data_IF_142011425998
#
_entry.id   IF_142011425998
#
_cell.length_a   1.000
_cell.length_b   1.000
_cell.length_c   1.000
_cell.angle_alpha   90.00
_cell.angle_beta   90.00
_cell.angle_gamma   90.00
#
_symmetry.space_group_name_H-M   'P 1'
#
loop_
_entity.id
_entity.type
_entity.pdbx_description
1 polymer ?
#
# COMPACT_ATOMS: atom_id res chain seq x y z
N UNK A 1 12.92 29.15 23.99
CA UNK A 1 13.00 27.62 24.15
C UNK A 1 12.14 27.49 23.63
N UNK A 2 11.66 26.72 22.49
CA UNK A 2 11.07 25.47 21.98
C UNK A 2 11.42 24.71 20.96
N UNK A 3 12.61 24.95 20.51
CA UNK A 3 13.39 24.03 19.41
C UNK A 3 13.13 22.57 19.58
N UNK A 4 13.70 21.83 21.05
CA UNK A 4 13.45 20.40 20.89
C UNK A 4 12.50 20.07 20.84
N UNK A 5 11.08 20.22 21.30
CA UNK A 5 9.89 19.64 20.89
C UNK A 5 9.33 19.92 19.43
N UNK A 6 9.38 21.15 18.81
CA UNK A 6 9.20 21.46 17.08
C UNK A 6 10.16 20.23 16.66
N UNK A 7 10.76 20.20 16.69
CA UNK A 7 11.97 18.97 16.01
C UNK A 7 11.84 17.19 16.26
N UNK A 8 11.25 17.72 17.63
CA UNK A 8 10.47 16.11 17.58
C UNK A 8 8.87 15.63 16.97
N UNK A 9 8.09 16.99 17.23
CA UNK A 9 6.87 16.83 16.30
C UNK A 9 7.58 16.84 14.57
N UNK A 10 8.55 17.11 14.24
CA UNK A 10 8.39 16.94 12.51
C UNK A 10 8.83 15.31 12.43
N UNK A 11 9.97 14.89 13.28
CA UNK A 11 10.15 13.33 13.14
C UNK A 11 9.10 12.63 13.58
N UNK A 12 8.12 13.14 13.98
CA UNK A 12 7.14 12.23 14.75
C UNK A 12 6.10 12.07 13.50
N UNK A 13 5.61 13.54 12.64
CA UNK A 13 4.85 13.70 11.62
C UNK A 13 5.70 12.83 10.14
N UNK A 14 6.83 13.05 9.65
CA UNK A 14 7.41 12.23 9.04
C UNK A 14 7.25 10.51 9.20
N UNK A 15 7.26 10.03 10.44
CA UNK A 15 7.09 8.62 10.63
C UNK A 15 5.25 8.65 10.50
N UNK A 16 4.99 9.24 11.03
CA UNK A 16 2.99 9.28 10.65
C UNK A 16 2.56 8.73 9.73
N UNK A 17 2.88 10.28 8.76
CA UNK A 17 2.74 10.47 7.03
C UNK A 17 2.63 8.90 6.16
N UNK A 18 4.25 8.13 6.32
CA UNK A 18 4.29 7.09 5.51
C UNK A 18 3.06 5.56 6.03
N UNK A 19 2.75 5.42 7.46
CA UNK A 19 1.83 4.54 8.04
C UNK A 19 0.42 5.38 7.35
N UNK A 20 -0.06 6.55 7.34
CA UNK A 20 -1.76 7.28 7.17
C UNK A 20 -1.42 6.08 5.20
N UNK A 21 -0.55 6.64 4.50
CA UNK A 21 -0.25 6.40 3.12
C UNK A 21 -0.76 4.65 3.18
N UNK A 22 -0.04 4.05 3.88
CA UNK A 22 -0.27 2.39 3.76
C UNK A 22 -1.78 2.16 4.35
N UNK A 23 -1.93 3.03 5.09
CA UNK A 23 -3.35 2.40 5.76
C UNK A 23 -4.71 2.62 4.30
N UNK A 24 -4.18 3.72 3.97
CA UNK A 24 -5.11 4.43 2.83
C UNK A 24 -5.09 3.12 1.70
N UNK A 25 -3.82 2.68 1.08
CA UNK A 25 -3.80 1.72 0.55
C UNK A 25 -3.98 0.53 0.52
N UNK A 26 -3.99 -0.11 2.07
CA UNK A 26 -4.57 -1.12 2.52
C UNK A 26 -6.16 -1.23 2.36
N UNK A 27 -6.77 -0.11 2.54
CA UNK A 27 -8.49 -0.13 2.43
C UNK A 27 -8.71 -0.03 1.07
N UNK A 28 -7.87 0.21 -0.43
CA UNK A 28 -8.03 0.50 -1.53
C UNK A 28 -7.80 -0.49 -2.36
N UNK A 29 -7.16 -1.26 -1.96
CA UNK A 29 -6.18 -2.95 -1.98
C UNK A 29 -7.34 -3.91 -2.07
N UNK A 30 -7.96 -4.01 -0.53
CA UNK A 30 -9.02 -4.29 -0.02
C UNK A 30 -10.13 -4.17 -0.65
N UNK A 31 -10.79 -3.34 -1.18
CA UNK A 31 -12.03 -2.91 -1.78
C UNK A 31 -11.85 -3.07 -3.33
N UNK A 32 -10.49 -3.39 -3.94
CA UNK A 32 -10.19 -3.72 -4.93
C UNK A 32 -10.26 -4.87 -5.50
N UNK A 33 -9.81 -6.02 -4.30
CA UNK A 33 -9.83 -7.33 -4.43
C UNK A 33 -11.34 -7.97 -5.21
N UNK A 34 -11.21 -8.55 -6.55
CA UNK A 34 -12.39 -9.49 -6.89
C UNK A 34 -12.48 -10.74 -6.46
N UNK A 35 -13.85 -11.26 -6.11
CA UNK A 35 -14.20 -11.85 -5.65
C UNK A 35 -15.70 -12.60 -6.96
N UNK A 36 -15.75 -14.12 -6.85
CA UNK A 36 -16.82 -14.97 -7.55
C UNK A 36 -18.39 -14.35 -6.93
N UNK A 37 -18.93 -13.39 -7.64
CA UNK A 37 -20.32 -13.20 -6.74
C UNK A 37 -21.21 -14.32 -7.01
N UNK A 38 -22.03 -14.89 -6.25
CA UNK A 38 -22.80 -15.25 -6.14
C UNK A 38 -24.54 -15.84 -7.26
N UNK A 39 -24.17 -14.25 -7.56
CA UNK A 39 -25.24 -14.17 -9.28
C UNK A 39 -24.34 -15.03 -10.33
N UNK A 40 -23.32 -15.09 -10.31
CA UNK A 40 -22.23 -14.97 -11.27
C UNK A 40 -22.39 -16.44 -11.40
N UNK A 41 -22.27 -17.30 -10.33
CA UNK A 41 -22.44 -18.92 -10.45
C UNK A 41 -23.80 -19.41 -10.97
N UNK A 42 -24.47 -18.75 -10.42
CA UNK A 42 -25.99 -19.09 -11.00
C UNK A 42 -26.31 -18.73 -12.92
N UNK A 43 -25.53 -17.97 -12.94
CA UNK A 43 -25.31 -17.73 -14.44
C UNK A 43 -24.57 -18.84 -15.50
N UNK A 44 -23.98 -19.54 -14.57
CA UNK A 44 -22.78 -20.35 -15.18
C UNK A 44 -23.56 -21.94 -16.02
N UNK A 45 -23.57 -21.60 -16.93
CA UNK A 45 -24.18 -23.37 -18.44
C UNK A 45 -23.25 -24.08 -18.70
N UNK A 46 -21.95 -24.10 -18.02
CA UNK A 46 -21.17 -25.57 -18.11
C UNK A 46 -19.58 -25.28 -17.20
N UNK A 47 -19.30 -25.91 -16.64
CA UNK A 47 -18.43 -26.61 -15.59
C UNK A 47 -16.78 -25.96 -15.91
N UNK A 48 -16.51 -25.53 -17.40
CA UNK A 48 -15.01 -24.95 -17.84
C UNK A 48 -15.42 -23.05 -17.55
N UNK A 49 -16.70 -22.85 -17.82
CA UNK A 49 -16.98 -21.31 -17.44
C UNK A 49 -16.48 -21.06 -16.32
N UNK A 50 -16.98 -21.91 -15.32
CA UNK A 50 -16.11 -21.75 -13.99
C UNK A 50 -14.48 -21.82 -13.35
N UNK A 51 -13.78 -22.18 -14.29
CA UNK A 51 -12.29 -22.73 -14.22
C UNK A 51 -11.80 -21.29 -15.23
N UNK A 52 -12.56 -21.00 -15.98
CA UNK A 52 -12.14 -19.76 -17.15
C UNK A 52 -12.53 -18.45 -16.10
N UNK A 53 -13.36 -18.42 -15.12
CA UNK A 53 -13.41 -17.26 -13.71
C UNK A 53 -12.72 -17.22 -13.07
N UNK A 54 -12.37 -18.63 -12.99
CA UNK A 54 -11.33 -18.92 -11.22
C UNK A 54 -9.49 -18.07 -11.81
N UNK A 55 -9.46 -18.32 -13.17
CA UNK A 55 -7.88 -18.03 -13.89
C UNK A 55 -8.27 -16.66 -14.28
N UNK A 56 -9.03 -15.59 -14.72
CA UNK A 56 -9.55 -14.68 -14.96
C UNK A 56 -9.08 -13.58 -13.44
N UNK A 57 -10.12 -14.06 -12.26
CA UNK A 57 -10.02 -13.77 -11.16
C UNK A 57 -8.78 -13.57 -10.50
N UNK A 58 -8.00 -14.58 -10.60
CA UNK A 58 -6.34 -15.10 -9.84
C UNK A 58 -5.74 -13.68 -11.32
N UNK A 59 -5.78 -13.99 -12.20
CA UNK A 59 -5.03 -12.87 -13.23
C UNK A 59 -5.20 -11.49 -12.60
N UNK A 60 -6.29 -11.20 -12.56
CA UNK A 60 -6.81 -9.78 -12.07
C UNK A 60 -6.53 -9.32 -10.82
N UNK A 61 -6.38 -10.00 -9.52
CA UNK A 61 -6.10 -10.30 -8.78
C UNK A 61 -4.72 -10.17 -7.78
N UNK A 62 -3.45 -10.97 -9.03
CA UNK A 62 -2.54 -10.59 -8.97
C UNK A 62 -1.93 -9.51 -9.51
N UNK A 63 -2.65 -8.88 -10.81
CA UNK A 63 -2.03 -7.56 -10.74
C UNK A 63 -2.18 -6.48 -9.48
N UNK A 64 -3.88 -6.23 -8.83
CA UNK A 64 -3.42 -6.14 -7.66
C UNK A 64 -2.79 -5.82 -6.81
N UNK A 65 -2.27 -7.10 -6.68
CA UNK A 65 -1.33 -7.49 -5.34
C UNK A 65 -0.13 -7.26 -5.92
N UNK A 66 0.24 -7.25 -6.90
CA UNK A 66 1.62 -6.43 -7.44
C UNK A 66 2.08 -4.84 -7.28
N UNK A 67 0.72 -4.08 -7.90
CA UNK A 67 0.60 -2.47 -7.69
C UNK A 67 0.31 -2.48 -6.37
N UNK A 68 -0.10 -3.04 -5.15
CA UNK A 68 0.05 -3.00 -3.95
C UNK A 68 1.33 -3.20 -3.51
N UNK A 69 2.09 -4.06 -4.31
CA UNK A 69 3.33 -4.52 -3.25
C UNK A 69 4.54 -2.84 -4.05
N UNK A 70 4.08 -2.54 -5.24
CA UNK A 70 4.91 -2.00 -5.91
C UNK A 70 4.80 -0.29 -5.11
N UNK A 71 3.80 -0.05 -4.97
CA UNK A 71 3.13 0.95 -4.09
C UNK A 71 3.41 1.40 -2.56
N UNK A 72 3.52 0.25 -1.98
CA UNK A 72 3.96 0.07 -0.98
C UNK A 72 5.46 0.54 -0.61
N UNK A 73 6.06 -0.98 -1.83
CA UNK A 73 8.04 -0.19 -1.61
C UNK A 73 8.14 1.38 -2.61
N UNK A 74 7.24 1.95 -3.16
CA UNK A 74 7.15 3.58 -3.22
C UNK A 74 7.05 4.46 -1.75
N UNK A 75 6.29 4.07 -1.56
CA UNK A 75 6.09 4.83 -0.08
C UNK A 75 7.07 4.45 0.99
N UNK A 76 7.32 2.95 1.34
CA UNK A 76 8.69 3.16 2.12
C UNK A 76 9.82 3.64 1.70
N UNK A 77 10.05 3.50 0.53
CA UNK A 77 11.58 4.03 -0.04
C UNK A 77 10.93 6.13 -0.05
N UNK A 78 10.28 6.76 -0.42
CA UNK A 78 10.32 8.00 -0.42
C UNK A 78 10.03 8.56 1.64
N UNK A 79 9.75 7.36 2.31
CA UNK A 79 10.06 7.31 3.96
C UNK A 79 11.50 7.57 3.78
N UNK A 80 11.63 6.84 3.91
CA UNK A 80 13.71 6.04 4.07
C UNK A 80 14.74 7.00 3.48
N UNK A 81 14.17 7.74 2.26
CA UNK A 81 14.94 8.51 1.33
C UNK A 81 14.85 10.02 2.29
N UNK A 82 13.29 10.67 2.76
CA UNK A 82 13.61 11.29 3.48
C UNK A 82 14.00 11.12 4.63
N UNK A 83 14.21 10.39 5.71
CA UNK A 83 14.90 10.30 6.85
C UNK A 83 16.31 10.59 6.43
N UNK A 84 17.12 9.92 5.49
CA UNK A 84 18.13 10.01 5.44
C UNK A 84 18.97 11.19 4.81
N UNK A 85 18.50 11.76 3.95
CA UNK A 85 18.52 13.46 3.94
C UNK A 85 18.32 14.68 4.60
N UNK A 86 17.35 13.99 6.03
CA UNK A 86 17.62 14.65 7.03
C UNK A 86 18.70 14.69 8.21
N UNK A 87 19.07 13.49 7.79
CA UNK A 87 20.40 13.04 9.03
C UNK A 87 21.73 13.22 7.81
N UNK A 88 21.78 13.78 6.53
CA UNK A 88 22.96 14.02 6.08
C UNK A 88 22.76 15.73 6.63
N UNK A 89 21.80 16.49 6.75
CA UNK A 89 21.90 18.13 6.77
C UNK A 89 21.92 18.98 7.71
N UNK A 90 21.51 17.54 9.02
CA UNK A 90 21.89 17.56 10.22
C UNK A 90 23.41 16.75 10.50
N UNK A 91 23.99 16.67 10.55
CA UNK A 91 25.42 16.26 10.38
C UNK A 91 26.33 16.44 12.05
N UNK A 92 25.60 17.34 13.41
CA UNK A 92 26.33 17.45 14.27
C UNK A 92 25.25 16.97 15.57
N UNK A 93 25.07 16.33 15.95
CA UNK A 93 24.99 16.00 17.57
C UNK A 93 26.24 14.68 17.86
N UNK A 94 27.26 14.80 16.86
CA UNK A 94 28.14 13.59 17.70
C UNK A 94 29.42 14.10 17.65
#
# INVERSE_FOLDING_TARGET
MKQPFEKLNDVAKKIQAPFQEIAELNVRTLQGFNYLKPEELTSLKKPEELWEKQINLAVENAHKALDYMQKSFEIVEKAMHSIVQEVKQNPAEH
#
